data_IF_975808845154
#
_entry.id   IF_975808845154
#
_cell.length_a   1.000
_cell.length_b   1.000
_cell.length_c   1.000
_cell.angle_alpha   90.00
_cell.angle_beta   90.00
_cell.angle_gamma   90.00
#
_symmetry.space_group_name_H-M   'P 1'
#
loop_
_entity.id
_entity.type
_entity.pdbx_description
1 polymer ?
#
# COMPACT_ATOMS: atom_id res chain seq x y z
N UNK A 1 -5.30 16.25 -5.20
CA UNK A 1 -6.65 16.04 -4.28
C UNK A 1 -6.70 14.81 -3.12
N UNK A 2 -6.82 15.21 -1.46
CA UNK A 2 -6.38 14.63 -0.44
C UNK A 2 -7.62 13.74 -0.39
N UNK A 3 -7.90 12.49 -0.77
CA UNK A 3 -9.22 11.80 -0.37
C UNK A 3 -9.02 11.12 0.74
N UNK A 4 -9.92 10.81 1.70
CA UNK A 4 -9.90 10.11 2.90
C UNK A 4 -11.46 9.35 2.63
N UNK A 5 -11.20 7.55 3.21
CA UNK A 5 -12.14 6.05 3.03
C UNK A 5 -11.97 5.73 4.44
N UNK A 6 -13.26 5.71 5.02
CA UNK A 6 -13.19 4.40 6.50
C UNK A 6 -13.85 3.63 6.62
N UNK A 7 -13.17 2.57 7.49
CA UNK A 7 -13.70 1.12 7.82
C UNK A 7 -14.38 0.89 8.91
N UNK A 8 -15.49 0.83 9.62
CA UNK A 8 -15.72 0.20 10.77
C UNK A 8 -15.55 -1.11 11.35
N UNK A 9 -15.13 -1.68 12.18
CA UNK A 9 -14.91 -3.09 12.26
C UNK A 9 -15.52 -3.42 13.91
N UNK A 10 -16.10 -4.36 14.03
CA UNK A 10 -16.80 -4.90 14.69
C UNK A 10 -15.56 -5.25 16.06
N UNK A 11 -14.81 -6.15 15.30
CA UNK A 11 -13.58 -6.82 16.57
C UNK A 11 -12.71 -6.19 16.04
N UNK A 12 -11.32 -6.11 17.72
CA UNK A 12 -10.40 -5.76 17.49
C UNK A 12 -9.34 -6.97 17.50
N UNK A 13 -9.21 -7.19 15.98
CA UNK A 13 -8.22 -8.25 15.85
C UNK A 13 -6.64 -7.75 15.88
N UNK A 14 -5.12 -8.05 15.76
CA UNK A 14 -4.41 -7.82 15.80
C UNK A 14 -3.79 -7.27 14.22
N UNK A 15 -4.81 -5.89 13.79
CA UNK A 15 -4.97 -5.52 12.34
C UNK A 15 -3.51 -4.94 12.11
N UNK A 16 -2.85 -4.45 12.83
CA UNK A 16 -1.34 -3.74 12.60
C UNK A 16 -0.50 -4.68 11.84
N UNK A 17 -0.99 -5.58 12.49
CA UNK A 17 0.18 -6.94 11.72
C UNK A 17 0.07 -7.27 10.23
N UNK A 18 -1.02 -7.15 10.15
CA UNK A 18 -1.44 -7.53 8.57
C UNK A 18 -1.32 -6.33 7.74
N UNK A 19 -1.62 -4.30 7.84
CA UNK A 19 -1.69 -3.80 7.48
C UNK A 19 -0.84 -2.74 7.30
N UNK A 20 0.44 -3.25 8.85
CA UNK A 20 1.84 -2.05 8.72
C UNK A 20 2.84 -2.78 8.15
N UNK A 21 2.75 -4.44 8.10
CA UNK A 21 3.95 -5.08 7.84
C UNK A 21 3.99 -5.02 5.83
N UNK A 22 4.68 -4.11 5.33
CA UNK A 22 4.66 -4.16 4.28
C UNK A 22 4.84 -5.09 3.05
N UNK A 23 5.09 -6.47 3.51
CA UNK A 23 4.91 -8.07 2.24
C UNK A 23 3.44 -8.10 2.51
N UNK A 24 2.98 -8.14 3.52
CA UNK A 24 1.52 -8.55 3.77
C UNK A 24 0.59 -7.20 3.50
N UNK A 25 0.55 -6.37 3.63
CA UNK A 25 0.59 -4.92 2.95
C UNK A 25 0.25 -5.07 1.24
N UNK A 26 1.56 -5.76 0.96
CA UNK A 26 1.69 -5.15 -0.79
C UNK A 26 0.75 -6.94 -1.18
N UNK A 27 0.93 -7.79 -0.47
CA UNK A 27 0.28 -9.12 -0.82
C UNK A 27 -1.16 -8.86 -0.95
N UNK A 28 -1.91 -8.25 0.14
CA UNK A 28 -3.26 -7.74 0.10
C UNK A 28 -4.00 -7.20 -0.93
N UNK A 29 -3.12 -5.70 -1.21
CA UNK A 29 -3.15 -4.81 -1.90
C UNK A 29 -3.43 -5.64 -3.72
N UNK A 30 -2.90 -6.85 -3.93
CA UNK A 30 -3.16 -7.06 -5.27
C UNK A 30 -2.35 -6.04 -6.49
N UNK A 31 -1.80 -5.26 -6.39
CA UNK A 31 -1.92 -3.86 -7.00
C UNK A 31 -0.23 -3.53 -6.68
N UNK A 32 0.53 -4.14 -5.59
CA UNK A 32 1.81 -3.57 -5.15
C UNK A 32 2.49 -4.95 -4.98
N UNK A 33 3.81 -5.44 -5.58
CA UNK A 33 4.79 -6.31 -5.58
C UNK A 33 6.01 -5.44 -5.18
N UNK A 34 6.45 -5.76 -3.86
CA UNK A 34 7.40 -5.80 -3.09
C UNK A 34 8.64 -6.56 -3.71
N UNK A 35 9.74 -5.69 -4.82
CA UNK A 35 11.17 -6.61 -6.09
C UNK A 35 12.12 -6.64 -4.62
N UNK A 36 12.69 -5.95 -4.55
CA UNK A 36 13.71 -5.62 -3.82
C UNK A 36 13.87 -4.79 -2.00
N UNK A 37 15.15 -5.15 -1.44
CA UNK A 37 14.68 -4.34 -0.34
C UNK A 37 16.23 -3.55 -0.35
N UNK A 38 16.21 -2.55 0.20
CA UNK A 38 17.73 -1.38 0.42
C UNK A 38 17.93 -2.17 1.25
N UNK A 39 19.60 -2.24 0.96
CA UNK A 39 20.55 -2.55 2.10
C UNK A 39 21.70 -1.82 2.10
N UNK A 40 21.84 -1.58 3.75
CA UNK A 40 22.42 -0.03 4.48
C UNK A 40 24.29 -0.20 3.89
N UNK A 41 24.34 -1.74 3.76
CA UNK A 41 25.85 -2.26 3.58
C UNK A 41 26.18 -1.57 2.41
N UNK A 42 25.46 -2.13 1.46
CA UNK A 42 26.18 -2.34 -0.13
C UNK A 42 25.53 -0.75 -0.50
N UNK A 43 24.24 -0.14 0.10
CA UNK A 43 24.34 0.77 -0.45
C UNK A 43 22.77 0.84 -1.62
N UNK A 44 22.33 0.08 -1.90
CA UNK A 44 21.72 -0.51 -3.10
C UNK A 44 20.45 -1.05 -2.85
N UNK A 45 19.51 -1.36 -3.85
CA UNK A 45 18.53 -2.49 -3.94
C UNK A 45 19.11 -3.59 -4.62
N UNK A 46 18.91 -4.58 -3.08
CA UNK A 46 19.43 -6.25 -3.77
C UNK A 46 17.90 -7.39 -3.31
N UNK A 47 18.21 -8.35 -3.56
CA UNK A 47 17.02 -9.42 -3.69
C UNK A 47 17.15 -9.65 -2.17
N UNK A 48 15.64 -10.04 -1.37
CA UNK A 48 16.32 -10.16 0.34
C UNK A 48 17.21 -11.25 0.54
N UNK A 49 16.69 -12.37 0.11
CA UNK A 49 18.02 -13.57 -0.29
C UNK A 49 19.58 -12.88 0.11
N UNK A 50 19.86 -11.57 -0.62
CA UNK A 50 21.13 -11.07 -0.75
C UNK A 50 21.58 -10.18 0.64
N UNK A 51 20.16 -10.11 1.15
CA UNK A 51 20.37 -8.62 1.66
C UNK A 51 21.31 -9.00 3.08
N UNK A 52 22.28 -7.99 3.69
CA UNK A 52 23.02 -8.69 4.77
C UNK A 52 22.64 -7.23 5.99
N UNK A 53 21.93 -6.14 5.71
CA UNK A 53 21.80 -4.99 6.47
C UNK A 53 20.53 -4.11 5.82
N UNK A 54 19.82 -5.47 6.00
CA UNK A 54 18.21 -4.97 5.10
C UNK A 54 17.66 -3.45 6.06
N UNK A 55 17.37 -2.59 4.85
CA UNK A 55 16.36 -1.45 6.18
C UNK A 55 15.36 -1.59 6.04
N UNK A 56 14.41 -2.46 6.34
CA UNK A 56 13.02 -2.61 6.29
C UNK A 56 11.80 -1.54 6.37
N UNK A 57 12.37 -0.09 5.99
CA UNK A 57 11.67 0.96 5.66
C UNK A 57 11.83 0.96 4.42
N UNK A 58 12.74 0.64 3.47
CA UNK A 58 12.75 1.08 2.26
C UNK A 58 13.07 -0.39 0.93
N UNK A 59 11.93 -0.15 -0.04
CA UNK A 59 11.43 -1.52 -0.85
C UNK A 59 11.58 -0.48 -2.66
N UNK A 60 12.56 -1.89 -2.89
CA UNK A 60 11.34 -1.48 -4.36
C UNK A 60 10.42 -2.20 -5.32
N UNK A 61 9.68 -1.67 -5.75
CA UNK A 61 8.60 -1.96 -5.82
C UNK A 61 8.23 -2.48 -7.23
N UNK A 62 7.51 -3.16 -7.62
CA UNK A 62 6.05 -2.80 -9.04
C UNK A 62 4.92 -2.51 -8.66
N UNK A 63 4.63 -1.69 -9.53
CA UNK A 63 3.08 -1.33 -9.11
C UNK A 63 2.54 -1.99 -10.81
N UNK A 64 1.30 -2.64 -10.36
CA UNK A 64 0.78 -3.41 -11.26
C UNK A 64 -0.83 -2.42 -11.52
N UNK A 65 -1.40 -1.54 -12.54
CA UNK A 65 -2.01 -0.77 -12.44
C UNK A 65 -3.80 -1.77 -12.96
N UNK A 66 -3.61 -2.45 -14.05
CA UNK A 66 -4.50 -2.83 -14.00
C UNK A 66 -4.49 -4.70 -14.64
N UNK A 67 -5.07 -5.27 -14.18
CA UNK A 67 -5.14 -6.86 -14.32
C UNK A 67 -4.82 -7.23 -16.13
N UNK A 68 -6.05 -6.31 -16.70
CA UNK A 68 -6.29 -6.68 -18.12
C UNK A 68 -5.56 -5.95 -18.90
N UNK A 69 -4.33 -5.65 -18.54
CA UNK A 69 -3.10 -4.75 -19.15
C UNK A 69 -1.48 -5.57 -18.35
N UNK A 70 -0.78 -5.60 -19.26
CA UNK A 70 0.56 -5.97 -18.66
C UNK A 70 1.31 -4.64 -18.44
N UNK A 71 0.59 -3.34 -18.08
CA UNK A 71 1.04 -2.17 -18.03
C UNK A 71 1.76 -2.71 -15.98
N UNK A 72 2.89 -2.20 -15.94
CA UNK A 72 3.57 -1.80 -14.58
C UNK A 72 4.60 -0.77 -14.38
N UNK A 73 4.42 -0.30 -13.15
CA UNK A 73 5.67 0.63 -13.19
C UNK A 73 6.55 0.07 -12.24
N UNK A 74 7.70 0.84 -12.30
CA UNK A 74 8.89 0.26 -11.33
C UNK A 74 9.09 1.93 -10.51
N UNK A 75 8.91 1.56 -9.35
CA UNK A 75 9.20 2.55 -8.11
C UNK A 75 9.78 2.44 -6.69
N UNK A 76 10.14 2.90 -5.94
CA UNK A 76 10.16 3.33 -4.04
C UNK A 76 9.14 2.74 -3.68
N UNK A 77 9.07 2.07 -2.46
CA UNK A 77 7.68 2.07 -1.43
C UNK A 77 8.93 2.40 -0.07
N UNK A 78 8.90 3.69 0.43
CA UNK A 78 9.02 4.12 2.08
C UNK A 78 8.16 3.65 2.72
N UNK A 79 8.63 3.24 3.68
CA UNK A 79 7.22 2.81 5.28
C UNK A 79 8.19 4.14 6.14
N UNK A 80 7.10 4.52 6.86
CA UNK A 80 7.19 5.44 8.05
C UNK A 80 5.65 5.37 9.25
N UNK A 81 6.48 4.33 10.51
CA UNK A 81 5.53 3.74 11.27
C UNK A 81 4.70 4.84 12.25
N UNK A 82 3.57 5.15 12.68
CA UNK A 82 2.88 6.05 13.44
C UNK A 82 2.67 5.81 14.35
N UNK A 83 2.59 6.19 15.36
CA UNK A 83 2.06 5.62 16.89
C UNK A 83 0.53 4.98 16.61
N UNK A 84 -0.24 5.79 15.87
CA UNK A 84 -1.76 5.25 15.44
C UNK A 84 -2.28 4.57 14.25
N UNK A 85 -0.99 4.07 13.29
CA UNK A 85 -0.96 4.19 12.10
C UNK A 85 0.52 3.84 11.30
N UNK A 86 0.27 3.82 10.11
CA UNK A 86 1.44 3.74 8.71
C UNK A 86 0.66 4.40 7.79
N UNK A 87 2.59 5.16 7.54
CA UNK A 87 2.68 6.16 5.83
C UNK A 87 3.03 5.18 4.84
N UNK A 88 2.41 4.62 4.12
CA UNK A 88 3.59 3.97 2.65
C UNK A 88 3.38 5.14 1.73
N UNK A 89 4.65 5.74 1.62
CA UNK A 89 5.31 6.72 0.59
C UNK A 89 5.81 6.27 -0.57
N UNK A 90 5.07 6.05 -1.65
CA UNK A 90 5.37 5.47 -3.41
C UNK A 90 5.70 6.39 -4.23
N UNK A 91 6.81 5.96 -5.15
CA UNK A 91 7.38 7.49 -6.17
C UNK A 91 8.13 6.02 -7.29
N UNK A 92 7.27 6.15 -8.35
CA UNK A 92 7.67 5.68 -9.91
C UNK A 92 9.17 6.52 -10.26
N UNK A 93 9.83 5.69 -10.58
CA UNK A 93 10.92 6.20 -11.17
C UNK A 93 10.40 7.20 -12.48
N UNK A 94 9.56 7.17 -12.96
CA UNK A 94 8.80 7.79 -14.24
C UNK A 94 8.43 8.71 -14.03
N UNK A 95 8.40 9.28 -12.59
CA UNK A 95 7.24 10.02 -11.75
C UNK A 95 5.84 10.13 -12.15
N UNK A 96 5.16 9.06 -12.41
CA UNK A 96 3.75 9.02 -12.74
C UNK A 96 3.13 9.05 -12.00
N UNK A 97 3.53 8.37 -10.71
CA UNK A 97 2.94 8.37 -9.15
C UNK A 97 4.00 9.15 -8.19
N UNK A 98 3.75 9.80 -7.43
CA UNK A 98 4.63 10.07 -6.22
C UNK A 98 2.86 10.90 -5.21
N UNK A 99 3.11 9.95 -4.22
CA UNK A 99 2.55 10.86 -2.64
C UNK A 99 2.84 9.66 -1.77
N UNK A 100 1.58 9.81 -0.68
CA UNK A 100 1.19 9.23 0.44
C UNK A 100 0.06 8.38 0.80
N UNK A 101 0.05 6.98 0.80
CA UNK A 101 -1.08 6.74 1.12
C UNK A 101 -0.57 5.68 2.92
N UNK A 102 -1.85 6.54 3.66
CA UNK A 102 -1.74 6.43 4.97
C UNK A 102 -2.53 5.08 5.51
N UNK A 103 -2.67 5.19 6.44
CA UNK A 103 -3.64 4.15 7.27
C UNK A 103 -3.49 4.34 8.69
N UNK A 104 -4.88 4.89 9.53
CA UNK A 104 -4.47 5.29 10.64
C UNK A 104 -5.86 4.34 11.40
N UNK A 105 -5.51 3.56 12.70
CA UNK A 105 -6.14 2.97 13.40
C UNK A 105 -6.68 3.67 14.52
N UNK A 106 -7.79 3.91 14.87
CA UNK A 106 -8.61 4.56 15.72
C UNK A 106 -9.94 3.90 16.54
N UNK A 107 -9.82 2.90 17.54
CA UNK A 107 -10.57 2.52 17.93
C UNK A 107 -10.90 1.06 17.45
N UNK A 108 -11.98 0.84 16.72
CA UNK A 108 -12.87 0.41 15.94
C UNK A 108 -12.66 0.85 14.71
N UNK A 109 -12.23 1.61 14.06
CA UNK A 109 -12.30 2.65 12.82
C UNK A 109 -10.83 2.54 12.06
N UNK A 110 -10.83 2.05 10.61
CA UNK A 110 -9.54 2.33 10.13
C UNK A 110 -9.93 2.99 8.87
N UNK A 111 -8.85 4.55 9.09
CA UNK A 111 -9.15 5.55 8.37
C UNK A 111 -7.65 5.46 7.41
N UNK A 112 -7.90 5.38 6.06
CA UNK A 112 -7.31 5.40 5.40
C UNK A 112 -7.08 7.20 3.79
N UNK A 113 -6.28 7.66 4.16
CA UNK A 113 -5.49 8.82 3.60
C UNK A 113 -5.01 8.80 2.26
N UNK A 114 -5.47 9.02 1.28
CA UNK A 114 -4.43 9.38 0.26
C UNK A 114 -4.15 10.53 -0.14
N UNK A 115 -2.97 10.80 -0.24
CA UNK A 115 -2.39 12.03 -0.66
C UNK A 115 -1.38 11.74 -2.55
N UNK A 116 -1.62 10.58 -3.12
CA UNK A 116 -0.89 10.19 -3.85
C UNK A 116 -1.35 11.17 -5.11
N UNK A 117 -0.33 11.55 -6.07
CA UNK A 117 -0.53 12.52 -6.96
C UNK A 117 -0.24 11.82 -8.66
N UNK A 118 -1.13 11.69 -9.56
CA UNK A 118 -0.76 10.38 -11.10
C UNK A 118 -0.68 11.96 -11.62
N UNK A 119 0.31 11.59 -12.45
CA UNK A 119 0.15 12.55 -13.84
C UNK A 119 0.08 12.17 -14.91
N UNK A 120 0.16 10.88 -15.48
CA UNK A 120 -0.48 10.45 -16.22
C UNK A 120 -1.68 9.61 -16.66
N UNK A 121 -2.84 9.49 -17.48
CA UNK A 121 -3.83 8.63 -17.52
C UNK A 121 -2.93 6.86 -17.08
N UNK A 122 -3.35 6.57 -15.99
CA UNK A 122 -2.67 5.21 -15.60
C UNK A 122 -4.14 4.86 -15.96
N UNK A 123 -4.36 3.08 -15.65
CA UNK A 123 -5.61 2.62 -15.98
C UNK A 123 -6.33 2.80 -17.04
N UNK A 124 -6.37 2.51 -18.22
CA UNK A 124 -7.18 2.73 -18.95
C UNK A 124 -8.08 4.02 -19.39
N UNK A 125 -7.59 4.87 -18.23
CA UNK A 125 -8.77 5.70 -18.36
C UNK A 125 -9.83 6.12 -17.25
N UNK A 126 -9.42 4.89 -16.05
CA UNK A 126 -9.78 4.85 -14.57
C UNK A 126 -9.13 5.81 -13.92
N UNK A 127 -9.55 6.78 -13.27
CA UNK A 127 -8.76 7.47 -11.92
C UNK A 127 -8.20 7.05 -10.82
N UNK A 128 -7.21 7.44 -10.81
CA UNK A 128 -6.35 7.00 -9.24
C UNK A 128 -7.46 6.77 -7.91
N UNK A 129 -7.95 7.73 -7.83
CA UNK A 129 -9.14 7.77 -6.95
C UNK A 129 -9.96 6.48 -7.25
N UNK A 130 -10.57 5.95 -8.11
CA UNK A 130 -10.62 4.89 -8.47
C UNK A 130 -10.46 3.68 -8.29
N UNK A 131 -9.38 3.39 -8.19
CA UNK A 131 -8.08 2.48 -7.77
C UNK A 131 -8.32 2.42 -6.54
N UNK A 132 -7.73 3.45 -5.59
CA UNK A 132 -7.32 3.39 -4.04
C UNK A 132 -9.07 3.00 -3.61
N UNK A 133 -10.16 3.63 -4.05
CA UNK A 133 -11.37 2.85 -3.62
C UNK A 133 -11.44 0.97 -3.98
N UNK A 134 -11.21 0.94 -5.33
CA UNK A 134 -10.87 -0.77 -5.31
C UNK A 134 -10.16 -1.41 -4.91
N UNK A 135 -8.71 -0.90 -4.55
CA UNK A 135 -7.89 -1.34 -3.44
C UNK A 135 -8.74 -1.79 -1.95
N UNK A 136 -8.98 -0.73 -1.57
CA UNK A 136 -9.88 -0.80 -0.42
C UNK A 136 -11.19 -1.82 -0.19
N UNK A 137 -11.88 -1.64 -1.25
CA UNK A 137 -13.53 -2.16 -1.07
C UNK A 137 -13.18 -4.00 -1.59
N UNK A 138 -12.09 -4.21 -2.67
CA UNK A 138 -12.28 -5.32 -3.18
C UNK A 138 -11.60 -6.32 -2.91
N UNK A 139 -10.07 -5.86 -2.48
CA UNK A 139 -8.49 -6.05 -1.71
C UNK A 139 -8.94 -6.39 -0.01
N UNK A 140 -8.94 -4.76 0.07
CA UNK A 140 -8.51 -5.05 2.01
C UNK A 140 -9.55 -5.44 2.79
N UNK A 141 -11.42 -4.81 2.31
CA UNK A 141 -12.30 -5.30 2.82
C UNK A 141 -12.42 -6.78 2.44
N UNK A 142 -12.19 -7.23 1.91
CA UNK A 142 -12.60 -8.77 1.33
C UNK A 142 -11.48 -9.65 2.38
N UNK A 143 -10.38 -8.90 2.39
CA UNK A 143 -9.40 -10.07 3.08
C UNK A 143 -9.76 -9.53 4.91
N UNK A 144 -10.17 -8.48 5.38
CA UNK A 144 -10.55 -8.23 6.72
C UNK A 144 -11.80 -9.24 6.90
N UNK A 145 -12.98 -9.01 5.74
CA UNK A 145 -14.15 -10.02 6.20
C UNK A 145 -13.85 -11.57 6.18
N UNK A 146 -12.65 -12.29 5.35
CA UNK A 146 -12.40 -13.46 5.30
C UNK A 146 -11.51 -13.74 6.53
N UNK A 147 -10.86 -13.02 7.38
CA UNK A 147 -10.59 -13.12 9.13
C UNK A 147 -12.35 -12.84 9.61
N UNK A 148 -12.89 -13.50 9.08
CA UNK A 148 -14.55 -13.15 10.33
C UNK A 148 -14.84 -11.72 10.73
N UNK A 149 -14.27 -10.77 10.41
CA UNK A 149 -14.31 -9.09 10.64
C UNK A 149 -15.11 -8.68 9.65
N UNK A 150 -16.76 -7.87 10.37
CA UNK A 150 -17.54 -7.15 9.89
C UNK A 150 -17.03 -5.99 9.42
N UNK A 151 -17.06 -6.04 8.14
CA UNK A 151 -16.75 -4.69 8.16
C UNK A 151 -17.96 -3.73 7.24
N UNK A 152 -17.91 -2.63 7.79
CA UNK A 152 -18.55 -1.58 6.95
C UNK A 152 -18.28 -0.61 6.83
N UNK A 153 -18.60 0.08 5.37
CA UNK A 153 -18.13 1.46 4.82
C UNK A 153 -18.56 2.72 4.94
N UNK A 154 -17.94 3.85 5.68
CA UNK A 154 -18.70 4.83 5.75
C UNK A 154 -17.85 6.59 5.12
#
# INVERSE_FOLDING_TARGET
>A
MVSSYSLTLNKQVELKQFLFNPFLFSGITGHLLISKIFDRSMKSYVNLSQAKEPDLSKYQVFIVYDHESAEFNRGIMIVYPKFSGIIYHIETFDNTLNGDFEILVQDKKLLFIDNIKVKKSIFGGKSYSELVKHIINDHIKVFLSSLGLDVVVE
#
